data_IF_149662212362
#
_entry.id   IF_149662212362
#
_cell.length_a   1.000
_cell.length_b   1.000
_cell.length_c   1.000
_cell.angle_alpha   90.00
_cell.angle_beta   90.00
_cell.angle_gamma   90.00
#
_symmetry.space_group_name_H-M   'P 1'
#
loop_
_entity.id
_entity.type
_entity.pdbx_description
1 polymer ?
#
# COMPACT_ATOMS: atom_id res chain seq x y z
N UNK A 1 10.65 23.79 11.59
CA UNK A 1 9.65 22.74 11.71
C UNK A 1 8.54 23.34 12.83
N UNK A 2 7.38 23.93 12.25
CA UNK A 2 6.67 24.17 13.08
C UNK A 2 5.95 23.00 14.49
N UNK A 3 6.53 23.79 15.53
CA UNK A 3 5.90 22.78 16.89
C UNK A 3 4.55 23.57 17.60
N UNK A 4 3.64 23.02 16.83
CA UNK A 4 2.41 23.66 17.81
C UNK A 4 2.31 23.41 18.94
N UNK A 5 2.79 22.68 19.65
CA UNK A 5 3.02 21.88 20.77
C UNK A 5 3.59 23.40 21.81
N UNK A 6 4.28 23.88 21.55
CA UNK A 6 4.76 25.06 22.14
C UNK A 6 3.67 26.29 22.25
N UNK A 7 2.55 26.12 21.50
CA UNK A 7 1.78 27.47 21.79
C UNK A 7 0.98 26.64 23.39
N UNK A 8 1.01 25.59 23.25
CA UNK A 8 0.07 24.86 24.48
C UNK A 8 0.84 25.53 25.65
N UNK A 9 2.40 25.54 25.61
CA UNK A 9 3.20 25.74 26.82
C UNK A 9 2.35 27.12 27.37
N UNK A 10 2.58 28.27 26.07
CA UNK A 10 2.22 29.60 26.31
C UNK A 10 0.91 29.85 26.86
N UNK A 11 -0.39 29.38 26.32
CA UNK A 11 -1.35 28.96 26.99
C UNK A 11 -1.28 28.79 28.43
N UNK A 12 -0.74 27.75 28.70
CA UNK A 12 -0.62 27.51 30.48
C UNK A 12 -0.52 28.59 31.36
N UNK A 13 0.21 29.92 30.53
CA UNK A 13 0.63 30.89 31.69
C UNK A 13 -0.13 32.01 31.30
N UNK A 14 -0.42 32.07 29.75
CA UNK A 14 -1.65 33.26 29.54
C UNK A 14 -3.01 32.27 28.84
N UNK A 15 -3.89 31.91 29.51
CA UNK A 15 -5.37 31.33 28.89
C UNK A 15 -6.23 32.32 28.21
N UNK A 16 -6.09 33.78 28.17
CA UNK A 16 -6.71 34.46 27.23
C UNK A 16 -5.70 35.04 26.17
N UNK A 17 -5.22 34.47 25.53
CA UNK A 17 -4.18 35.01 24.62
C UNK A 17 -5.26 34.96 22.96
N UNK A 18 -5.05 36.21 22.43
CA UNK A 18 -5.42 36.68 21.32
C UNK A 18 -4.31 36.93 20.50
N UNK A 19 -4.03 35.62 19.93
CA UNK A 19 -3.35 36.02 18.35
C UNK A 19 -3.15 36.64 17.64
N UNK A 20 -4.74 37.49 17.47
CA UNK A 20 -4.50 38.50 15.95
C UNK A 20 -3.41 39.95 16.94
N UNK A 21 -3.79 39.80 18.34
CA UNK A 21 -3.08 40.98 19.07
C UNK A 21 -1.67 41.22 18.74
N UNK A 22 -0.96 41.93 18.25
CA UNK A 22 0.76 42.30 18.17
C UNK A 22 1.30 42.24 19.90
N UNK A 23 0.93 42.71 20.77
CA UNK A 23 0.82 42.45 21.97
C UNK A 23 0.84 41.10 22.26
N UNK A 24 -0.24 40.01 22.64
CA UNK A 24 -0.32 39.01 22.88
C UNK A 24 1.03 37.85 21.99
N UNK A 25 1.23 38.08 20.83
CA UNK A 25 2.30 37.37 20.05
C UNK A 25 3.83 37.59 20.67
N UNK A 26 3.96 39.28 21.24
CA UNK A 26 5.08 39.48 22.15
C UNK A 26 5.02 39.12 23.30
N UNK A 27 3.87 38.89 24.17
CA UNK A 27 3.58 38.18 25.33
C UNK A 27 4.61 36.81 24.56
N UNK A 28 3.93 35.79 24.04
CA UNK A 28 3.68 34.51 23.61
C UNK A 28 5.72 34.23 23.59
N UNK A 29 5.86 35.39 22.77
CA UNK A 29 7.53 35.43 22.07
C UNK A 29 8.55 35.57 23.54
N UNK A 30 7.97 36.13 24.88
CA UNK A 30 8.86 36.27 26.04
C UNK A 30 8.65 34.97 26.68
N UNK A 31 7.37 34.25 26.73
CA UNK A 31 7.42 32.80 27.13
C UNK A 31 8.24 31.82 26.69
N UNK A 32 8.39 32.14 25.86
CA UNK A 32 8.79 30.74 24.65
C UNK A 32 10.46 30.83 24.76
N UNK A 33 10.80 32.09 24.59
CA UNK A 33 12.45 32.18 24.93
C UNK A 33 12.84 32.26 26.06
N UNK A 34 11.80 32.36 27.09
CA UNK A 34 12.54 32.03 28.28
C UNK A 34 12.21 30.54 28.95
N UNK A 35 11.11 29.72 28.13
CA UNK A 35 10.95 28.57 28.41
C UNK A 35 12.33 28.00 28.17
N UNK A 36 12.99 28.42 26.36
CA UNK A 36 13.89 28.06 25.81
C UNK A 36 15.55 28.34 26.68
N UNK A 37 15.17 28.89 27.65
CA UNK A 37 16.72 29.33 28.38
C UNK A 37 16.69 28.56 29.50
N UNK A 38 15.18 28.30 30.08
CA UNK A 38 15.15 27.88 31.29
C UNK A 38 15.15 26.19 31.45
N UNK A 39 14.82 25.36 30.10
CA UNK A 39 14.77 23.99 29.69
C UNK A 39 15.36 23.12 28.69
N UNK A 40 16.25 22.83 28.81
CA UNK A 40 17.38 21.94 27.70
C UNK A 40 15.86 21.41 26.36
N UNK A 41 14.62 20.83 26.21
CA UNK A 41 13.94 20.30 25.69
C UNK A 41 12.95 21.42 24.62
N UNK A 42 13.32 22.85 24.85
CA UNK A 42 12.69 23.75 23.97
C UNK A 42 13.67 23.90 22.95
N UNK A 43 13.30 23.94 21.93
CA UNK A 43 14.49 24.89 20.73
C UNK A 43 13.89 25.79 20.10
N UNK A 44 15.09 26.85 20.39
CA UNK A 44 15.16 28.24 20.42
C UNK A 44 14.68 28.28 18.52
N UNK A 45 15.43 27.45 17.78
CA UNK A 45 15.23 27.76 15.92
C UNK A 45 13.01 27.45 15.87
N UNK A 46 13.20 26.66 16.63
CA UNK A 46 11.42 26.21 16.72
C UNK A 46 10.48 27.35 17.32
N UNK A 47 10.86 27.97 18.25
CA UNK A 47 10.66 28.77 19.06
C UNK A 47 10.50 30.04 17.93
N UNK A 48 12.03 30.44 16.87
CA UNK A 48 11.97 32.10 15.96
C UNK A 48 10.69 31.36 14.70
N UNK A 49 10.67 29.67 14.51
CA UNK A 49 9.73 29.54 13.64
C UNK A 49 8.34 29.62 13.77
N UNK A 50 7.98 29.31 15.12
CA UNK A 50 6.58 29.70 15.19
C UNK A 50 6.11 31.28 15.15
N UNK A 51 6.90 31.53 15.89
CA UNK A 51 6.54 33.05 16.47
C UNK A 51 6.66 34.17 14.48
N UNK A 52 7.51 33.64 13.84
CA UNK A 52 7.48 34.06 12.58
C UNK A 52 6.12 33.87 11.83
N UNK A 53 5.50 32.61 12.17
CA UNK A 53 4.69 32.01 11.35
C UNK A 53 2.88 32.50 11.82
N UNK A 54 3.36 32.72 13.27
CA UNK A 54 2.43 33.65 13.96
C UNK A 54 2.01 34.92 13.88
N UNK A 55 3.15 36.01 13.80
CA UNK A 55 3.01 37.06 13.10
C UNK A 55 2.47 37.48 11.62
N UNK A 56 2.79 36.10 10.75
CA UNK A 56 2.19 36.00 9.41
C UNK A 56 0.92 35.70 9.48
N UNK A 57 0.79 34.72 10.03
CA UNK A 57 -0.85 34.22 9.91
C UNK A 57 -1.72 33.99 11.22
N UNK A 58 -1.16 34.66 11.90
CA UNK A 58 -2.27 34.47 13.15
C UNK A 58 -2.67 33.13 13.84
N UNK A 59 -4.43 32.96 14.42
CA UNK A 59 -4.44 31.88 14.87
C UNK A 59 -5.35 31.49 13.19
N UNK A 60 -5.36 31.83 11.90
CA UNK A 60 -6.11 31.17 11.23
C UNK A 60 -6.19 29.88 10.62
N UNK A 61 -4.93 29.72 10.65
CA UNK A 61 -4.39 28.05 9.86
C UNK A 61 -4.54 26.98 11.47
N UNK A 62 -4.70 27.36 12.72
CA UNK A 62 -4.29 26.35 13.79
C UNK A 62 -5.56 25.40 13.73
N UNK A 63 -6.68 25.39 13.53
CA UNK A 63 -7.92 24.56 13.25
C UNK A 63 -7.54 22.79 12.14
N UNK A 64 -6.63 23.88 11.25
CA UNK A 64 -6.04 23.04 10.43
C UNK A 64 -4.96 22.58 10.55
N UNK A 65 -4.21 22.84 11.17
CA UNK A 65 -2.66 22.27 11.87
C UNK A 65 -2.78 21.28 12.91
N UNK A 66 -4.15 21.87 13.56
CA UNK A 66 -4.15 20.70 14.91
C UNK A 66 -4.75 19.44 14.67
N UNK A 67 -5.11 19.30 13.57
CA UNK A 67 -5.08 17.52 12.70
C UNK A 67 -4.16 16.54 12.73
N UNK A 68 -3.61 15.82 13.42
CA UNK A 68 -3.33 14.52 13.21
C UNK A 68 -2.38 14.42 11.59
N UNK A 69 -3.18 13.92 10.63
CA UNK A 69 -2.59 14.07 9.57
C UNK A 69 -2.53 14.89 8.78
N UNK A 70 -2.33 16.36 9.12
CA UNK A 70 -2.48 17.43 8.22
C UNK A 70 -0.55 17.77 8.64
N UNK A 71 -0.76 17.29 10.25
CA UNK A 71 1.05 18.07 10.89
C UNK A 71 1.69 17.08 10.25
N UNK A 72 1.17 15.49 10.04
CA UNK A 72 2.11 14.75 9.29
C UNK A 72 2.29 14.91 7.45
N UNK A 73 1.12 15.30 6.83
CA UNK A 73 1.94 15.45 5.56
C UNK A 73 2.69 17.13 5.63
N UNK A 74 2.28 18.28 6.29
CA UNK A 74 3.15 19.49 6.19
C UNK A 74 4.58 19.10 6.65
N UNK A 75 4.98 17.85 7.28
CA UNK A 75 6.27 17.46 7.19
C UNK A 75 6.85 17.07 6.07
N UNK A 76 6.07 16.76 5.49
CA UNK A 76 6.93 16.26 3.98
C UNK A 76 7.86 14.97 3.67
N UNK A 77 7.73 14.11 5.09
CA UNK A 77 8.32 13.01 4.64
C UNK A 77 7.68 11.76 4.45
N UNK A 78 6.49 11.75 4.09
CA UNK A 78 5.55 10.73 3.91
C UNK A 78 5.19 9.31 5.10
N UNK A 79 5.43 9.73 5.80
CA UNK A 79 4.58 8.78 7.13
C UNK A 79 3.54 8.76 6.89
N UNK A 80 3.24 7.39 7.63
CA UNK A 80 1.88 6.79 7.77
C UNK A 80 0.57 8.12 8.19
N UNK A 81 -0.30 8.26 7.16
CA UNK A 81 -1.86 9.11 7.81
C UNK A 81 -2.73 7.93 8.04
N UNK A 82 -3.69 8.16 8.81
CA UNK A 82 -4.83 7.12 9.02
C UNK A 82 -6.18 7.60 7.89
N UNK A 83 -6.72 6.43 7.85
CA UNK A 83 -8.09 6.56 6.65
C UNK A 83 -9.02 7.32 7.67
N UNK A 84 -8.72 9.10 8.14
CA UNK A 84 -9.82 9.53 9.00
C UNK A 84 -10.04 10.62 7.86
N UNK A 85 -11.45 10.61 7.72
CA UNK A 85 -11.74 12.46 7.17
C UNK A 85 -11.53 13.82 7.91
N UNK A 86 -10.89 14.57 6.69
CA UNK A 86 -10.41 16.08 7.37
C UNK A 86 -11.84 16.41 7.75
N UNK A 87 -12.27 17.17 8.81
CA UNK A 87 -13.35 17.48 9.66
C UNK A 87 -13.11 19.08 9.28
N UNK A 88 -13.74 19.75 8.22
CA UNK A 88 -13.68 20.89 7.94
C UNK A 88 -14.65 22.37 8.23
N UNK A 89 -15.28 21.43 9.52
CA UNK A 89 -16.70 22.39 10.30
C UNK A 89 -16.03 23.64 10.67
N UNK A 90 -16.45 24.52 10.26
CA UNK A 90 -16.28 26.03 10.89
C UNK A 90 -14.90 26.73 10.44
N UNK A 91 -14.32 26.15 9.46
CA UNK A 91 -13.31 26.43 8.74
C UNK A 91 -13.54 27.39 6.99
N UNK A 92 -13.35 28.88 6.81
CA UNK A 92 -13.85 29.10 5.60
C UNK A 92 -13.00 28.25 4.50
N UNK A 93 -13.70 28.15 3.10
CA UNK A 93 -12.94 27.70 2.11
C UNK A 93 -12.21 28.66 1.26
N UNK A 94 -11.95 30.26 2.00
CA UNK A 94 -10.99 31.13 1.45
C UNK A 94 -9.58 30.36 2.63
N UNK A 95 -9.83 29.95 3.60
CA UNK A 95 -8.94 29.68 4.54
C UNK A 95 -8.45 28.59 4.24
N UNK A 96 -9.00 27.51 3.04
CA UNK A 96 -8.40 26.40 2.99
C UNK A 96 -7.65 26.69 1.76
N UNK A 97 -8.12 27.21 0.92
CA UNK A 97 -7.55 27.58 -0.38
C UNK A 97 -5.76 28.74 0.09
N UNK A 98 -5.86 29.49 0.66
CA UNK A 98 -4.85 30.13 1.03
C UNK A 98 -3.94 29.09 1.75
N UNK A 99 -4.25 27.97 3.31
CA UNK A 99 -3.62 27.15 2.95
C UNK A 99 -2.75 26.52 2.65
N UNK A 100 -3.64 26.25 1.87
CA UNK A 100 -3.02 25.20 0.31
C UNK A 100 -1.55 25.51 -0.85
N UNK A 101 -1.78 27.77 -0.77
CA UNK A 101 -1.28 27.49 -1.14
C UNK A 101 0.34 27.96 -0.36
N UNK A 102 -0.02 28.52 0.75
CA UNK A 102 1.01 28.41 1.26
C UNK A 102 1.88 27.08 1.96
N UNK A 103 1.29 25.86 1.96
CA UNK A 103 1.76 24.50 1.76
C UNK A 103 2.33 23.81 1.08
N UNK A 104 2.14 24.36 -0.42
CA UNK A 104 2.17 23.54 -1.24
C UNK A 104 3.22 22.86 -2.04
N UNK A 105 4.27 23.55 -1.17
CA UNK A 105 5.86 23.21 -1.57
C UNK A 105 5.58 21.44 -0.36
N UNK A 106 5.52 21.52 0.91
CA UNK A 106 5.49 20.83 1.91
C UNK A 106 4.21 19.86 1.26
N UNK A 107 3.32 19.75 1.35
CA UNK A 107 1.87 19.25 0.28
C UNK A 107 2.91 18.03 -0.93
N UNK A 108 3.68 18.97 -1.77
CA UNK A 108 4.03 17.75 -2.89
C UNK A 108 5.38 17.32 -2.39
N UNK A 109 5.91 17.80 -1.40
CA UNK A 109 7.09 16.87 -1.25
C UNK A 109 6.72 15.86 -0.32
N UNK A 110 5.82 15.96 0.58
CA UNK A 110 5.28 14.59 1.27
C UNK A 110 4.68 13.83 0.06
N UNK A 111 3.93 13.90 -0.90
CA UNK A 111 2.97 13.03 -2.29
C UNK A 111 4.60 12.48 -2.68
N UNK A 112 5.37 12.89 -2.93
CA UNK A 112 6.58 12.44 -3.74
C UNK A 112 7.56 11.36 -2.47
N UNK A 113 7.73 11.62 -1.33
CA UNK A 113 7.73 10.74 -0.44
C UNK A 113 7.03 9.62 -0.34
N UNK A 114 5.50 9.95 -0.25
CA UNK A 114 4.77 8.59 -0.39
C UNK A 114 5.08 7.87 -1.84
N UNK A 115 5.03 8.37 -2.87
CA UNK A 115 5.63 7.54 -4.16
C UNK A 115 6.49 7.06 -4.04
N UNK A 116 8.08 7.88 -3.44
CA UNK A 116 9.56 7.08 -3.35
C UNK A 116 9.18 5.51 -2.04
N UNK A 117 8.56 5.65 -1.49
CA UNK A 117 8.73 5.13 -0.02
C UNK A 117 7.14 3.58 -0.57
N UNK A 118 6.88 3.77 -1.70
CA UNK A 118 6.14 3.07 -1.78
C UNK A 118 4.39 3.03 -1.13
N UNK A 119 4.05 4.29 -0.83
CA UNK A 119 3.06 4.18 0.40
C UNK A 119 1.81 4.53 0.10
N UNK A 120 1.11 3.63 -0.82
CA UNK A 120 0.29 4.08 -1.50
C UNK A 120 -0.96 4.49 -0.95
N UNK A 121 -1.32 3.64 0.25
CA UNK A 121 -2.38 3.95 1.06
C UNK A 121 -2.55 5.26 1.85
N UNK A 122 -1.38 6.06 2.10
CA UNK A 122 -1.33 7.18 2.43
C UNK A 122 -1.34 7.94 1.14
N UNK A 123 -0.84 7.93 0.25
CA UNK A 123 -0.77 9.01 -1.00
C UNK A 123 -2.74 9.42 -1.47
N UNK A 124 -3.18 7.71 -1.53
CA UNK A 124 -4.95 7.54 -2.08
C UNK A 124 -5.75 8.58 -0.98
N UNK A 125 -5.06 8.29 0.92
CA UNK A 125 -5.60 9.04 1.83
C UNK A 125 -5.55 10.50 1.12
N UNK A 126 -4.56 11.16 0.86
CA UNK A 126 -4.22 12.51 0.98
C UNK A 126 -5.66 12.96 -0.26
N UNK A 127 -5.58 12.47 -1.45
CA UNK A 127 -6.56 12.65 -3.14
C UNK A 127 -7.75 12.41 -2.43
N UNK A 128 -8.17 11.49 -1.49
CA UNK A 128 -9.79 10.71 -0.96
C UNK A 128 -10.26 11.78 -0.10
N UNK A 129 -9.70 12.14 1.17
CA UNK A 129 -10.01 12.48 2.52
C UNK A 129 -9.81 13.61 2.33
N UNK A 130 -8.50 14.39 1.68
CA UNK A 130 -8.09 15.53 2.20
C UNK A 130 -7.98 16.57 0.47
N UNK A 131 -8.79 16.19 0.01
CA UNK A 131 -9.09 16.42 -1.74
C UNK A 131 -8.60 18.13 -1.83
N UNK A 132 -8.96 19.12 -0.83
CA UNK A 132 -8.33 20.52 -0.77
C UNK A 132 -6.90 20.85 -0.57
N UNK A 133 -6.36 20.03 -0.26
CA UNK A 133 -4.50 20.26 -0.03
C UNK A 133 -3.88 20.21 -1.45
N UNK A 134 -4.28 19.33 -2.57
CA UNK A 134 -4.06 18.97 -3.36
C UNK A 134 -4.32 20.15 -4.51
N UNK A 135 -3.50 20.93 -4.87
CA UNK A 135 -3.89 21.93 -6.06
C UNK A 135 -3.56 21.44 -7.73
N UNK A 136 -4.29 21.71 -8.49
CA UNK A 136 -4.65 21.19 -9.91
C UNK A 136 -3.39 21.04 -10.09
N UNK A 137 -2.21 21.93 -9.94
CA UNK A 137 -0.23 21.77 -10.34
C UNK A 137 0.53 20.85 -9.71
N UNK A 138 -0.28 20.49 -8.55
CA UNK A 138 0.12 19.28 -7.43
C UNK A 138 -0.20 17.89 -8.38
N UNK A 139 -1.63 18.01 -8.02
CA UNK A 139 -2.40 16.96 -8.99
C UNK A 139 -1.40 16.58 -10.36
N UNK A 140 -1.51 17.41 -11.54
CA UNK A 140 -0.65 17.05 -12.82
C UNK A 140 0.88 16.21 -12.95
N UNK A 141 1.51 17.02 -11.69
CA UNK A 141 2.92 16.39 -11.24
C UNK A 141 2.79 15.30 -10.88
N UNK A 142 1.99 14.78 -9.81
CA UNK A 142 1.70 13.66 -9.52
C UNK A 142 1.39 12.62 -10.38
N UNK A 143 0.64 12.82 -11.45
CA UNK A 143 0.12 12.05 -12.29
C UNK A 143 1.00 11.87 -13.74
N UNK A 144 1.94 12.80 -13.49
CA UNK A 144 3.31 12.41 -14.18
C UNK A 144 4.08 11.57 -13.39
N UNK A 145 4.73 11.85 -12.41
CA UNK A 145 5.60 10.90 -11.86
C UNK A 145 5.16 9.56 -11.40
N UNK A 146 3.71 9.40 -11.54
CA UNK A 146 2.69 8.12 -11.62
C UNK A 146 3.02 7.67 -13.22
N UNK A 147 3.20 8.34 -14.00
CA UNK A 147 2.90 7.91 -15.49
C UNK A 147 4.22 6.71 -15.75
N UNK A 148 5.49 7.96 -15.45
CA UNK A 148 6.99 7.51 -15.41
C UNK A 148 7.00 6.26 -15.11
N UNK A 149 6.46 6.21 -13.62
CA UNK A 149 6.38 4.22 -12.86
C UNK A 149 5.62 3.75 -14.28
N UNK A 150 4.86 3.69 -14.67
CA UNK A 150 4.25 2.64 -15.54
C UNK A 150 4.80 2.59 -17.00
N UNK A 151 5.22 3.82 -17.64
CA UNK A 151 6.64 4.03 -18.77
C UNK A 151 7.53 3.32 -18.34
N UNK A 152 7.95 2.99 -17.44
CA UNK A 152 9.46 2.38 -17.10
C UNK A 152 9.07 0.51 -16.83
N UNK A 153 7.46 0.07 -16.52
CA UNK A 153 7.20 -0.93 -16.63
C UNK A 153 6.87 -1.37 -17.68
N UNK A 154 5.97 -0.52 -18.98
CA UNK A 154 6.04 -0.59 -20.12
C UNK A 154 6.74 -0.90 -20.80
N UNK A 155 8.00 0.20 -20.96
CA UNK A 155 9.56 -0.67 -21.09
C UNK A 155 9.96 -1.52 -21.05
N UNK A 156 10.34 -2.05 -19.62
CA UNK A 156 10.51 -3.17 -18.87
C UNK A 156 10.12 -4.19 -19.69
N UNK A 157 8.73 -4.58 -20.14
CA UNK A 157 8.14 -5.87 -20.48
C UNK A 157 8.19 -5.86 -21.74
N UNK A 158 8.77 -4.46 -22.44
CA UNK A 158 8.74 -4.57 -24.39
C UNK A 158 10.45 -4.92 -24.36
N UNK A 159 11.30 -4.97 -23.93
CA UNK A 159 12.69 -5.25 -23.77
C UNK A 159 13.00 -6.52 -23.02
N UNK A 160 11.86 -7.60 -22.66
CA UNK A 160 12.10 -8.50 -22.12
C UNK A 160 12.93 -8.43 -20.61
N UNK A 161 13.11 -7.33 -19.75
CA UNK A 161 13.84 -6.96 -18.71
C UNK A 161 12.66 -6.88 -17.69
N UNK A 162 11.41 -7.62 -17.87
CA UNK A 162 10.63 -7.79 -16.24
C UNK A 162 11.30 -8.51 -15.14
N UNK A 163 11.90 -9.58 -15.36
CA UNK A 163 11.89 -10.32 -14.16
C UNK A 163 13.65 -9.36 -13.67
N UNK A 164 14.27 -9.01 -13.34
CA UNK A 164 14.81 -8.00 -13.45
C UNK A 164 14.76 -6.89 -13.13
N UNK A 165 13.35 -6.24 -13.29
CA UNK A 165 12.58 -5.02 -13.21
C UNK A 165 11.97 -5.28 -12.37
N UNK A 166 11.09 -6.20 -12.11
CA UNK A 166 10.12 -6.07 -11.10
C UNK A 166 10.58 -6.73 -9.35
N UNK A 167 11.85 -7.27 -9.52
CA UNK A 167 12.55 -7.50 -8.25
C UNK A 167 13.20 -5.71 -7.88
N UNK A 168 13.63 -4.90 -8.64
CA UNK A 168 14.58 -3.70 -8.62
C UNK A 168 13.08 -2.79 -7.97
N UNK A 169 12.06 -2.89 -8.89
CA UNK A 169 10.59 -2.49 -8.62
C UNK A 169 9.33 -3.07 -8.07
N UNK A 170 9.37 -3.08 -7.10
CA UNK A 170 8.14 -3.72 -6.29
C UNK A 170 7.31 -3.15 -7.00
N UNK A 171 6.97 -1.88 -6.80
CA UNK A 171 5.53 -1.26 -7.39
C UNK A 171 5.06 -1.95 -8.86
N UNK A 172 5.40 -2.36 -9.54
CA UNK A 172 5.27 -3.05 -10.74
C UNK A 172 4.54 -4.25 -10.32
N UNK A 173 4.21 -4.90 -9.33
CA UNK A 173 3.46 -6.20 -8.50
C UNK A 173 2.82 -5.83 -7.62
N UNK A 174 2.77 -5.15 -7.62
CA UNK A 174 2.13 -4.50 -6.29
C UNK A 174 0.58 -3.69 -6.07
N UNK A 175 -0.20 -4.74 -6.01
CA UNK A 175 -1.86 -4.39 -5.95
C UNK A 175 -2.53 -2.88 -5.72
N UNK A 176 -1.93 -2.55 -4.15
CA UNK A 176 -1.78 -1.30 -3.90
C UNK A 176 -1.55 -0.10 -4.47
N UNK A 177 -0.21 0.11 -5.42
CA UNK A 177 -0.15 0.74 -6.27
C UNK A 177 -0.96 0.94 -7.55
N UNK A 178 -1.76 -0.07 -7.97
CA UNK A 178 -2.81 0.09 -9.10
C UNK A 178 -3.91 -0.02 -8.36
N UNK A 179 -4.49 0.14 -7.47
CA UNK A 179 -5.60 0.55 -6.75
C UNK A 179 -5.63 2.24 -6.58
N UNK A 180 -4.70 2.57 -6.25
CA UNK A 180 -3.81 3.88 -5.82
C UNK A 180 -4.87 4.71 -6.79
N UNK A 181 -3.59 4.58 -8.33
CA UNK A 181 -3.88 4.81 -9.75
C UNK A 181 -5.38 5.00 -9.70
N UNK A 182 -6.36 4.05 -9.44
CA UNK A 182 -7.44 4.15 -9.84
C UNK A 182 -7.92 5.00 -8.84
N UNK A 183 -7.60 5.39 -7.72
CA UNK A 183 -8.61 6.32 -6.71
C UNK A 183 -7.74 7.60 -6.88
N UNK A 184 -6.77 7.81 -7.75
CA UNK A 184 -6.17 8.89 -7.91
C UNK A 184 -7.04 9.41 -9.24
N UNK A 185 -6.78 9.36 -10.13
CA UNK A 185 -7.52 9.50 -11.80
C UNK A 185 -7.30 8.25 -12.37
N UNK A 186 -8.71 7.39 -12.57
CA UNK A 186 -8.65 6.61 -13.28
C UNK A 186 -8.55 6.48 -15.03
N UNK A 187 -8.98 8.09 -15.64
CA UNK A 187 -8.82 8.36 -16.68
C UNK A 187 -7.52 8.53 -17.04
N UNK A 188 -6.80 9.29 -16.38
CA UNK A 188 -5.60 9.42 -17.01
C UNK A 188 -4.63 8.53 -17.02
N UNK A 189 -5.03 7.37 -16.11
CA UNK A 189 -3.59 5.69 -16.45
C UNK A 189 -4.24 4.94 -17.34
N UNK A 190 -5.70 4.96 -17.74
CA UNK A 190 -6.28 3.59 -18.90
C UNK A 190 -5.45 3.32 -19.69
N UNK A 191 -4.58 4.33 -20.37
CA UNK A 191 -4.52 3.92 -21.74
C UNK A 191 -2.40 3.32 -21.44
N UNK A 192 -2.11 3.91 -20.74
CA UNK A 192 -1.45 3.02 -19.78
C UNK A 192 -1.20 1.33 -19.43
N UNK A 193 -2.38 1.35 -18.29
CA UNK A 193 -2.25 0.17 -18.08
C UNK A 193 -3.16 -0.54 -19.52
N UNK A 194 -3.87 -0.43 -20.32
CA UNK A 194 -4.05 -1.17 -21.47
C UNK A 194 -2.74 -1.44 -22.35
N UNK A 195 -1.45 -0.78 -22.19
CA UNK A 195 -0.48 -0.98 -22.78
C UNK A 195 0.14 -2.11 -22.12
N UNK A 196 0.15 -1.84 -20.76
CA UNK A 196 1.08 -3.06 -19.84
C UNK A 196 -0.03 -4.23 -20.39
N UNK A 197 -1.20 -4.22 -20.22
CA UNK A 197 -2.19 -5.56 -20.24
C UNK A 197 -1.56 -6.29 -21.82
N UNK A 198 -1.58 -5.53 -22.83
CA UNK A 198 -1.19 -5.91 -24.32
C UNK A 198 0.19 -6.62 -24.33
N UNK A 199 0.86 -5.55 -23.98
CA UNK A 199 2.58 -6.34 -24.08
C UNK A 199 2.55 -7.15 -23.51
N UNK A 200 1.59 -7.38 -21.82
CA UNK A 200 2.02 -9.30 -21.25
C UNK A 200 1.41 -9.64 -22.64
N UNK A 201 0.02 -9.82 -22.52
CA UNK A 201 -0.40 -10.93 -24.25
C UNK A 201 0.65 -10.95 -25.11
N UNK A 202 1.47 -10.13 -25.51
CA UNK A 202 2.31 -10.59 -26.79
C UNK A 202 3.66 -11.58 -25.98
N UNK A 203 3.76 -10.84 -25.03
CA UNK A 203 5.25 -11.15 -24.56
C UNK A 203 4.90 -12.40 -23.76
N UNK A 204 3.67 -13.48 -23.35
CA UNK A 204 3.71 -14.24 -23.11
C UNK A 204 4.31 -15.35 -23.76
N UNK A 205 5.24 -16.22 -22.88
CA UNK A 205 6.31 -17.12 -23.41
C UNK A 205 6.05 -18.64 -22.65
N UNK A 206 6.15 -19.66 -23.37
CA UNK A 206 6.22 -21.09 -22.44
C UNK A 206 6.62 -21.50 -21.32
N UNK A 207 7.93 -20.60 -21.00
CA UNK A 207 8.42 -20.94 -19.85
C UNK A 207 7.63 -21.05 -18.27
N UNK A 208 7.89 -21.15 -17.34
CA UNK A 208 7.23 -21.32 -16.16
C UNK A 208 7.26 -20.08 -15.18
N UNK A 209 8.69 -19.68 -15.37
CA UNK A 209 9.62 -18.54 -14.84
C UNK A 209 9.05 -17.54 -15.68
N UNK A 210 8.89 -17.06 -16.69
CA UNK A 210 8.59 -15.81 -17.38
C UNK A 210 7.23 -15.42 -17.17
N UNK A 211 6.62 -16.52 -16.91
CA UNK A 211 5.02 -16.58 -17.04
C UNK A 211 4.67 -16.31 -15.39
N UNK A 212 5.52 -16.77 -14.35
CA UNK A 212 5.46 -16.30 -12.98
C UNK A 212 5.77 -14.36 -12.82
N UNK A 213 6.41 -14.63 -13.46
CA UNK A 213 7.01 -12.44 -13.23
C UNK A 213 5.57 -11.74 -14.18
N UNK A 214 5.66 -12.07 -15.37
CA UNK A 214 4.63 -11.54 -16.09
C UNK A 214 3.30 -11.62 -15.71
N UNK A 215 3.19 -12.74 -14.67
CA UNK A 215 1.45 -13.05 -14.06
C UNK A 215 1.50 -12.19 -12.95
N UNK A 216 2.71 -11.87 -11.78
CA UNK A 216 2.50 -11.06 -10.57
C UNK A 216 2.24 -9.68 -11.65
N UNK A 217 3.13 -9.02 -12.77
CA UNK A 217 2.17 -7.64 -12.95
C UNK A 217 1.09 -8.11 -13.33
N UNK A 218 0.36 -8.85 -14.38
CA UNK A 218 -0.56 -8.99 -14.77
C UNK A 218 -1.97 -8.66 -13.66
N UNK A 219 -1.71 -9.69 -12.50
CA UNK A 219 -2.24 -9.85 -11.54
C UNK A 219 -2.33 -8.22 -10.53
N UNK A 220 -1.13 -7.56 -10.55
CA UNK A 220 -1.55 -6.53 -9.74
C UNK A 220 -2.67 -5.34 -10.49
N UNK A 221 -2.37 -5.40 -11.94
CA UNK A 221 -2.85 -4.14 -12.97
C UNK A 221 -4.48 -4.82 -12.79
N UNK A 222 -5.29 -6.18 -12.49
CA UNK A 222 -6.25 -6.63 -12.35
C UNK A 222 -7.13 -5.57 -11.37
N UNK A 223 -6.39 -4.99 -10.39
CA UNK A 223 -6.82 -4.58 -8.91
C UNK A 223 -6.95 -2.71 -9.49
N UNK A 224 -7.10 -2.48 -10.89
CA UNK A 224 -6.88 -1.29 -11.73
C UNK A 224 -8.47 -1.24 -11.92
N UNK A 225 -8.98 0.01 -11.51
CA UNK A 225 -10.52 0.22 -11.74
C UNK A 225 -10.74 1.14 -13.03
N UNK A 226 -10.43 0.68 -14.20
CA UNK A 226 -10.84 1.17 -15.24
C UNK A 226 -12.28 2.20 -15.58
N UNK A 227 -11.14 3.43 -16.16
CA UNK A 227 -12.45 4.57 -16.78
C UNK A 227 -13.51 3.83 -17.96
N UNK A 228 -13.16 3.32 -18.70
CA UNK A 228 -13.42 2.37 -19.53
C UNK A 228 -14.37 0.98 -19.58
N UNK A 229 -15.11 0.54 -19.67
CA UNK A 229 -15.80 -0.85 -19.76
C UNK A 229 -15.01 -1.59 -20.58
N UNK A 230 -14.48 -1.36 -21.48
CA UNK A 230 -14.08 -2.47 -22.03
C UNK A 230 -12.31 -2.95 -21.53
N UNK A 231 -11.74 -1.95 -21.12
CA UNK A 231 -10.79 -2.05 -20.11
C UNK A 231 -10.76 -3.03 -19.03
N UNK A 232 -11.81 -2.38 -18.17
CA UNK A 232 -12.28 -3.22 -16.70
C UNK A 232 -12.58 -4.39 -17.05
N UNK A 233 -13.46 -4.58 -17.94
CA UNK A 233 -14.27 -6.06 -18.25
C UNK A 233 -12.71 -7.09 -18.75
N UNK A 234 -12.19 -6.72 -19.62
CA UNK A 234 -10.61 -7.16 -19.92
C UNK A 234 -9.49 -7.67 -18.52
N UNK A 235 -9.49 -6.63 -17.79
CA UNK A 235 -8.59 -6.75 -16.34
C UNK A 235 -9.35 -7.77 -15.59
N UNK A 236 -10.99 -8.09 -15.58
CA UNK A 236 -11.46 -8.96 -14.78
C UNK A 236 -11.28 -10.29 -15.55
N UNK A 237 -11.15 -10.27 -16.59
CA UNK A 237 -11.15 -11.68 -17.34
C UNK A 237 -9.55 -12.18 -17.13
N UNK A 238 -8.64 -11.43 -17.01
CA UNK A 238 -7.38 -11.70 -16.72
C UNK A 238 -7.21 -11.95 -15.68
N UNK A 239 -7.56 -11.91 -14.62
CA UNK A 239 -7.28 -12.27 -13.04
C UNK A 239 -7.12 -13.78 -12.64
N UNK A 240 -7.97 -14.01 -13.14
CA UNK A 240 -7.68 -15.67 -13.15
C UNK A 240 -6.39 -16.35 -14.15
N UNK A 241 -6.51 -15.87 -15.32
CA UNK A 241 -5.25 -16.07 -15.95
C UNK A 241 -3.84 -15.81 -14.88
N UNK A 242 -3.83 -14.63 -14.99
CA UNK A 242 -2.54 -13.93 -13.86
C UNK A 242 -2.19 -14.85 -12.86
N UNK A 243 -3.24 -15.69 -11.73
CA UNK A 243 -3.50 -16.11 -10.64
C UNK A 243 -2.82 -17.59 -11.02
N UNK A 244 -3.24 -18.16 -11.86
CA UNK A 244 -2.71 -18.99 -12.59
C UNK A 244 -1.37 -19.67 -12.95
N UNK A 245 -0.76 -17.74 -13.52
CA UNK A 245 0.58 -18.51 -13.76
C UNK A 245 1.28 -18.22 -13.14
N UNK A 246 1.05 -17.77 -12.04
CA UNK A 246 1.50 -17.37 -10.60
C UNK A 246 1.54 -18.61 -9.81
N UNK A 247 0.62 -20.03 -10.43
CA UNK A 247 0.00 -20.80 -9.11
C UNK A 247 0.02 -21.79 -10.54
N UNK A 248 1.25 -22.33 -10.53
CA UNK A 248 0.88 -23.18 -11.84
C UNK A 248 0.36 -24.65 -11.48
N UNK A 249 -0.34 -24.93 -9.87
CA UNK A 249 -0.34 -25.93 -9.35
C UNK A 249 -2.26 -26.22 -9.44
N UNK A 250 -2.91 -24.07 -9.40
CA UNK A 250 -4.11 -24.05 -9.44
C UNK A 250 -5.12 -24.43 -10.13
N UNK A 251 -6.04 -25.19 -9.91
CA UNK A 251 -7.36 -26.08 -10.23
C UNK A 251 -6.57 -27.86 -11.02
N UNK A 252 -5.48 -28.00 -10.48
CA UNK A 252 -4.87 -28.94 -10.61
C UNK A 252 -5.82 -30.06 -9.70
N UNK A 253 -7.01 -30.75 -9.70
CA UNK A 253 -7.33 -31.74 -9.01
C UNK A 253 -5.95 -33.06 -8.72
N UNK A 254 -5.82 -32.81 -7.78
CA UNK A 254 -4.92 -34.19 -7.25
C UNK A 254 -4.90 -35.18 -8.55
N UNK A 255 -4.18 -35.64 -8.90
CA UNK A 255 -3.60 -36.59 -9.64
C UNK A 255 -4.11 -37.89 -9.38
N UNK A 256 -4.95 -38.51 -9.70
CA UNK A 256 -5.16 -39.77 -9.31
C UNK A 256 -4.37 -40.53 -8.99
N UNK A 257 -4.01 -41.08 -7.99
CA UNK A 257 -2.73 -41.64 -7.80
C UNK A 257 -2.42 -42.76 -8.44
N UNK A 258 -1.34 -42.87 -9.80
CA UNK A 258 -1.34 -43.78 -10.63
C UNK A 258 -0.98 -45.09 -9.79
N UNK A 259 -2.48 -46.05 -10.68
CA UNK A 259 -2.66 -47.12 -9.90
C UNK A 259 -1.88 -48.19 -9.75
N UNK A 260 -0.18 -48.41 -10.44
CA UNK A 260 0.85 -48.55 -9.90
C UNK A 260 0.89 -48.32 -8.42
N UNK A 261 1.27 -47.25 -8.00
CA UNK A 261 1.74 -46.64 -6.76
C UNK A 261 0.63 -47.37 -5.28
N UNK A 262 -0.83 -47.49 -5.76
CA UNK A 262 -1.48 -48.06 -5.07
C UNK A 262 -1.21 -49.16 -5.03
N UNK A 263 -0.84 -50.09 -6.18
CA UNK A 263 -0.52 -51.27 -6.11
C UNK A 263 0.60 -51.40 -5.21
N UNK A 264 1.87 -50.90 -5.33
CA UNK A 264 3.06 -51.06 -4.69
C UNK A 264 2.77 -51.17 -3.06
N UNK A 265 1.73 -49.68 -3.13
CA UNK A 265 1.28 -49.49 -1.69
C UNK A 265 0.67 -50.63 -0.77
N UNK A 266 -0.16 -50.92 -1.57
CA UNK A 266 -1.10 -52.34 -0.95
C UNK A 266 0.22 -53.70 -0.99
N UNK A 267 0.60 -53.81 -1.64
CA UNK A 267 1.88 -54.98 -1.75
C UNK A 267 2.36 -54.71 -0.60
N UNK A 268 3.28 -53.75 -0.34
CA UNK A 268 4.10 -52.97 0.90
C UNK A 268 3.54 -53.54 2.48
N UNK A 269 2.09 -52.92 1.83
CA UNK A 269 1.19 -52.63 3.47
C UNK A 269 0.96 -54.51 3.65
N UNK A 270 1.03 -55.23 2.75
CA UNK A 270 0.55 -56.97 3.02
C UNK A 270 1.76 -57.62 3.59
N UNK A 271 2.95 -57.23 2.89
CA UNK A 271 4.17 -57.84 3.65
C UNK A 271 4.62 -57.70 4.68
N UNK A 272 4.71 -56.16 5.31
CA UNK A 272 4.74 -56.05 6.56
C UNK A 272 4.01 -56.49 7.52
N UNK A 273 2.68 -56.50 7.03
CA UNK A 273 1.35 -57.42 8.01
C UNK A 273 2.06 -58.98 8.50
N UNK A 274 2.40 -59.38 6.95
CA UNK A 274 3.26 -60.77 6.73
C UNK A 274 4.80 -60.71 7.65
N UNK A 275 5.03 -59.75 7.84
CA UNK A 275 6.34 -59.91 8.55
C UNK A 275 6.01 -59.94 10.21
N UNK A 276 4.86 -58.59 10.54
CA UNK A 276 4.24 -58.77 11.91
C UNK A 276 3.81 -59.89 12.45
N UNK A 277 2.81 -60.26 11.42
CA UNK A 277 1.98 -61.80 12.49
C UNK A 277 3.39 -63.12 12.46
N UNK A 278 4.48 -62.67 11.60
CA UNK A 278 5.68 -63.88 12.57
C UNK A 278 6.09 -63.76 13.49
N UNK A 279 5.94 -62.94 14.14
CA UNK A 279 6.73 -62.43 15.78
C UNK A 279 5.71 -62.58 16.39
N UNK A 280 5.97 -63.58 17.43
CA UNK A 280 5.65 -64.18 18.68
C UNK A 280 5.53 -62.77 19.26
N UNK A 281 3.82 -62.68 20.07
CA UNK A 281 3.81 -61.91 20.78
C UNK A 281 3.17 -60.11 20.43
N UNK A 282 2.42 -60.46 18.76
CA UNK A 282 2.05 -58.67 18.36
C UNK A 282 1.03 -58.20 18.04
N UNK A 283 0.01 -59.50 18.26
CA UNK A 283 -0.92 -60.06 17.45
C UNK A 283 -2.21 -58.40 17.52
N UNK A 284 -2.03 -57.27 18.65
CA UNK A 284 -2.72 -56.05 18.26
C UNK A 284 -2.16 -55.23 16.52
N UNK A 285 -0.81 -55.36 16.84
CA UNK A 285 -0.14 -54.72 15.62
C UNK A 285 -0.89 -54.90 14.42
N UNK A 286 -1.04 -56.20 14.30
CA UNK A 286 -1.72 -56.82 13.46
C UNK A 286 -3.05 -56.91 12.76
N UNK A 287 -3.81 -56.32 13.86
CA UNK A 287 -5.16 -56.14 13.71
C UNK A 287 -5.36 -54.86 13.47
N UNK A 288 -4.53 -53.77 13.66
CA UNK A 288 -4.58 -52.26 13.46
C UNK A 288 -4.26 -52.07 11.81
N UNK A 289 -2.87 -52.93 11.38
CA UNK A 289 -2.56 -52.28 10.50
C UNK A 289 -3.56 -53.37 8.98
N UNK A 290 -4.07 -54.52 9.81
CA UNK A 290 -5.20 -55.04 8.58
C UNK A 290 -6.36 -54.20 8.99
N UNK A 291 -7.18 -53.41 9.38
CA UNK A 291 -8.15 -52.84 9.73
C UNK A 291 -7.62 -51.21 8.60
N UNK A 292 -6.76 -50.84 8.84
CA UNK A 292 -5.96 -49.69 7.90
C UNK A 292 -5.90 -50.24 6.50
N UNK A 293 -5.64 -51.26 6.01
CA UNK A 293 -5.23 -51.43 5.17
C UNK A 293 -6.76 -52.02 4.57
N UNK A 294 -7.90 -52.70 4.73
CA UNK A 294 -9.02 -52.55 4.57
C UNK A 294 -10.20 -51.40 4.33
N UNK A 295 -9.28 -50.08 5.30
CA UNK A 295 -10.38 -48.89 5.13
C UNK A 295 -9.80 -48.25 3.84
N UNK A 296 -8.59 -48.81 3.44
CA UNK A 296 -8.15 -48.37 1.98
C UNK A 296 -8.32 -48.77 1.03
N UNK A 297 -8.23 -50.18 1.20
CA UNK A 297 -9.09 -50.79 -0.33
C UNK A 297 -11.16 -50.56 -0.24
N UNK A 298 -11.11 -49.99 1.25
CA UNK A 298 -12.78 -49.60 0.76
C UNK A 298 -12.78 -48.21 0.05
N UNK A 299 -12.16 -47.35 0.39
CA UNK A 299 -11.86 -46.23 -0.19
C UNK A 299 -11.86 -46.00 -1.26
N UNK A 300 -10.48 -46.87 -1.61
CA UNK A 300 -10.32 -47.43 -3.80
C UNK A 300 -11.60 -47.71 -4.41
N UNK A 301 -12.57 -48.37 -3.38
CA UNK A 301 -13.21 -48.82 -4.23
C UNK A 301 -14.56 -47.83 -4.82
N UNK A 302 -14.61 -46.68 -3.50
CA UNK A 302 -15.63 -46.00 -3.34
C UNK A 302 -15.56 -44.36 -4.68
N UNK A 303 -14.17 -44.56 -5.49
CA UNK A 303 -13.96 -43.64 -6.57
C UNK A 303 -14.27 -44.19 -7.87
#
# INVERSE_FOLDING_TARGET
MLQLQLLELAKKQLPNINLESKEDIIKVEKILKSEAKLGSNVNLNAVEYLLTFLKSYGSKFLPILGQKNIEIIIKGNGDFINPIPFKSAGIEDGTLLEFQNVFETNIYSYLNQCIKLNSWNSLKNVFTLYPFLVSEHTKEKIYQTLSLKNEATISAIDNDQYIEFSNANPYSCDVAYYTALSTIEPYYFDEDILTINNLISKKQRNTKERLYFLGRILYAITFFEAYGDDLRDTLRSNQDIAYSWMNPNYGQKAAPMDTTNIIIMVITGVVILGVIIAIPGTSGAAVGLGIFITRMIVALRKK
#
